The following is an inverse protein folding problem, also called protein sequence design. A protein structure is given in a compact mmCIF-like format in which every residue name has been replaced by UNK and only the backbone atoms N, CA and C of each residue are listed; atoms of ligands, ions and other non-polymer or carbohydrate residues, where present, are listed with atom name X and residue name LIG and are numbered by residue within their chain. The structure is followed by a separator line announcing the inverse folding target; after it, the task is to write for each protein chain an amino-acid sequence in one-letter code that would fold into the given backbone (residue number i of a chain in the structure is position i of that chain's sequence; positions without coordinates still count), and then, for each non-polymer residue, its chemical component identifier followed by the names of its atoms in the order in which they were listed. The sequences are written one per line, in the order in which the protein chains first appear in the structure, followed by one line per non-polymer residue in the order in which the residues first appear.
data_IF_917082919840
#
_entry.id   IF_917082919840
#
_cell.length_a   1.000
_cell.length_b   1.000
_cell.length_c   1.000
_cell.angle_alpha   90.00
_cell.angle_beta   90.00
_cell.angle_gamma   90.00
#
_symmetry.space_group_name_H-M   'P 1'
#
loop_
_entity.id
_entity.type
_entity.pdbx_description
1 polymer ?
#
# COMPACT_ATOMS: atom_id res chain seq x y z
N UNK A 1 54.35 -3.62 55.00
CA UNK A 1 53.07 -3.01 56.12
C UNK A 1 51.77 -2.99 54.60
N UNK A 2 51.15 -4.18 54.63
CA UNK A 2 49.62 -3.94 54.82
C UNK A 2 48.80 -3.61 54.14
N UNK A 3 47.65 -4.00 52.95
CA UNK A 3 47.07 -4.46 53.97
C UNK A 3 45.86 -5.16 52.48
N UNK A 4 45.28 -6.09 52.56
CA UNK A 4 44.80 -6.83 51.84
C UNK A 4 43.23 -5.77 51.62
N UNK A 5 42.18 -6.18 50.44
CA UNK A 5 40.85 -5.79 50.14
C UNK A 5 40.21 -6.11 49.26
N UNK A 6 39.35 -7.51 49.27
CA UNK A 6 38.94 -8.09 48.27
C UNK A 6 37.59 -7.75 48.57
N UNK A 7 36.59 -7.49 46.83
CA UNK A 7 35.59 -6.68 46.84
C UNK A 7 34.85 -8.01 45.69
N UNK A 8 34.07 -8.69 46.08
CA UNK A 8 33.07 -9.85 45.69
C UNK A 8 32.12 -9.10 44.14
N UNK A 9 32.38 -10.17 43.32
CA UNK A 9 31.72 -10.62 42.01
C UNK A 9 30.38 -9.93 42.38
N UNK A 10 30.19 -9.22 41.55
CA UNK A 10 28.40 -9.04 41.06
C UNK A 10 28.21 -9.79 39.88
N UNK A 11 27.50 -10.32 39.84
CA UNK A 11 26.60 -11.32 38.44
C UNK A 11 25.96 -10.09 37.75
N UNK A 12 26.12 -9.37 36.63
CA UNK A 12 25.19 -9.15 36.29
C UNK A 12 24.68 -10.13 35.55
N UNK A 13 23.31 -10.66 35.68
CA UNK A 13 21.74 -10.54 35.03
C UNK A 13 21.88 -10.69 33.91
N UNK A 14 22.70 -10.75 32.44
CA UNK A 14 22.02 -10.03 31.14
C UNK A 14 20.44 -11.08 31.31
N UNK A 15 19.49 -10.30 31.50
CA UNK A 15 17.89 -10.70 31.37
C UNK A 15 18.29 -10.40 29.62
N UNK A 16 18.38 -11.76 28.86
CA UNK A 16 17.84 -11.40 27.57
C UNK A 16 16.45 -11.33 27.48
N UNK A 17 15.83 -9.88 26.75
CA UNK A 17 14.00 -9.74 26.56
C UNK A 17 13.84 -10.48 24.87
N UNK A 18 13.54 -11.26 24.95
CA UNK A 18 13.05 -12.01 24.11
C UNK A 18 11.82 -11.06 23.48
N UNK A 19 12.21 -10.32 23.25
CA UNK A 19 11.20 -9.14 22.64
C UNK A 19 9.79 -10.21 21.56
N UNK A 20 9.64 -11.02 22.10
CA UNK A 20 8.44 -11.44 20.78
C UNK A 20 7.50 -10.32 20.38
N UNK A 21 7.99 -10.35 18.85
CA UNK A 21 7.00 -9.63 17.69
C UNK A 21 5.72 -9.90 18.19
N UNK A 22 4.96 -9.48 18.88
CA UNK A 22 3.81 -9.21 18.67
C UNK A 22 3.55 -8.97 16.51
N UNK A 23 2.65 -10.07 16.04
CA UNK A 23 2.38 -9.83 14.84
C UNK A 23 1.56 -8.50 15.07
N UNK A 24 1.88 -7.68 14.84
CA UNK A 24 0.90 -6.37 14.13
C UNK A 24 0.07 -6.74 13.47
N UNK A 25 -0.79 -7.00 13.60
CA UNK A 25 -1.81 -7.27 12.16
C UNK A 25 -2.45 -6.03 11.74
N UNK A 26 -1.78 -5.81 10.13
CA UNK A 26 -2.09 -4.88 9.36
C UNK A 26 -3.37 -4.25 9.31
N UNK A 27 -3.42 -2.97 9.71
CA UNK A 27 -5.21 -2.49 8.87
C UNK A 27 -4.90 -2.60 7.72
N UNK A 28 -5.49 -2.41 6.79
CA UNK A 28 -5.95 -3.16 5.08
C UNK A 28 -6.02 -1.31 5.03
N UNK A 29 -6.78 -0.39 5.81
CA UNK A 29 -6.66 0.81 5.31
C UNK A 29 -5.18 1.75 5.56
N UNK A 30 -4.27 1.25 6.49
CA UNK A 30 -3.31 1.50 6.32
C UNK A 30 -3.20 2.94 7.52
N UNK A 31 -2.44 3.72 7.90
CA UNK A 31 -2.25 4.67 9.00
C UNK A 31 -2.45 6.33 8.11
N UNK A 32 -3.26 6.74 8.82
CA UNK A 32 -3.33 8.32 8.01
C UNK A 32 -5.00 8.51 8.77
N UNK A 33 -5.59 9.66 7.97
CA UNK A 33 -6.76 10.97 7.96
C UNK A 33 -7.76 9.68 7.33
N UNK A 34 -8.00 8.95 6.40
CA UNK A 34 -8.86 8.66 5.59
C UNK A 34 -8.90 7.42 6.14
N UNK A 35 -9.68 6.94 6.81
CA UNK A 35 -10.33 5.57 7.78
C UNK A 35 -11.72 5.43 6.72
N UNK A 36 -12.05 6.20 6.01
CA UNK A 36 -13.13 5.70 4.59
C UNK A 36 -13.09 6.54 3.75
N UNK A 37 -13.61 6.03 2.13
CA UNK A 37 -13.65 7.01 1.29
C UNK A 37 -14.80 6.49 0.53
N UNK A 38 -15.83 7.21 -0.17
CA UNK A 38 -16.55 7.20 -0.61
C UNK A 38 -16.53 6.75 -2.24
N UNK A 39 -16.55 5.77 -2.83
CA UNK A 39 -16.11 5.56 -4.30
C UNK A 39 -17.37 5.30 -4.68
N UNK A 40 -17.54 6.04 -5.97
CA UNK A 40 -19.11 6.01 -6.76
C UNK A 40 -19.07 4.34 -7.41
N UNK A 41 -19.96 4.02 -8.53
CA UNK A 41 -20.21 2.86 -8.93
C UNK A 41 -19.41 2.97 -10.52
N UNK A 42 -19.64 4.16 -10.91
CA UNK A 42 -18.38 4.47 -12.06
C UNK A 42 -17.57 5.13 -11.65
N UNK A 43 -16.62 5.79 -12.98
CA UNK A 43 -15.16 6.45 -12.90
C UNK A 43 -15.75 7.84 -12.97
N UNK A 44 -15.38 8.99 -12.13
CA UNK A 44 -15.25 10.48 -12.49
C UNK A 44 -14.41 10.80 -13.46
N UNK A 45 -14.70 10.82 -14.54
CA UNK A 45 -13.45 11.18 -15.72
C UNK A 45 -12.91 13.09 -15.54
N UNK A 46 -13.54 13.47 -14.59
CA UNK A 46 -12.87 15.27 -14.36
C UNK A 46 -12.12 14.93 -13.17
N UNK A 47 -12.58 13.97 -12.30
CA UNK A 47 -11.25 13.65 -10.96
C UNK A 47 -9.90 12.96 -11.73
N UNK A 48 -10.50 11.66 -12.79
CA UNK A 48 -9.57 11.11 -13.37
C UNK A 48 -8.16 11.49 -14.54
N UNK A 49 -8.63 12.72 -14.85
CA UNK A 49 -8.27 13.52 -15.77
C UNK A 49 -7.43 14.25 -14.58
N UNK A 50 -7.80 15.10 -13.75
CA UNK A 50 -7.16 15.81 -12.76
C UNK A 50 -5.62 15.10 -12.25
N UNK A 51 -6.16 13.71 -11.68
CA UNK A 51 -5.55 13.24 -10.80
C UNK A 51 -4.35 12.30 -11.69
N UNK A 52 -4.50 12.46 -12.87
CA UNK A 52 -3.73 11.95 -14.20
C UNK A 52 -2.74 12.66 -14.62
N UNK A 53 -3.00 14.59 -14.51
CA UNK A 53 -2.08 15.23 -14.72
C UNK A 53 -1.15 15.28 -13.57
N UNK A 54 -1.41 15.20 -12.40
CA UNK A 54 -0.50 15.26 -10.94
C UNK A 54 0.45 13.88 -11.40
N UNK A 55 -0.52 12.59 -11.70
CA UNK A 55 0.07 11.24 -11.25
C UNK A 55 1.90 11.52 -12.54
N UNK A 56 1.13 11.90 -13.83
CA UNK A 56 2.26 12.29 -14.47
C UNK A 56 3.58 13.08 -14.53
N UNK A 57 2.98 13.76 -13.45
CA UNK A 57 4.54 14.85 -12.99
C UNK A 57 4.96 14.58 -11.79
N UNK A 58 4.43 14.12 -10.91
CA UNK A 58 4.52 13.72 -9.75
C UNK A 58 5.64 11.96 -9.27
N UNK A 59 4.99 11.32 -10.39
CA UNK A 59 4.84 9.78 -9.75
C UNK A 59 5.57 8.96 -11.15
N UNK A 60 5.55 9.27 -12.21
CA UNK A 60 5.88 8.66 -13.56
C UNK A 60 7.69 8.43 -13.21
N UNK A 61 8.19 9.46 -12.65
CA UNK A 61 9.59 8.88 -12.71
C UNK A 61 10.37 8.10 -11.51
N UNK A 62 9.51 7.85 -11.24
CA UNK A 62 9.49 6.41 -10.15
C UNK A 62 8.75 5.26 -10.09
N UNK A 63 7.27 5.45 -10.63
CA UNK A 63 6.35 4.25 -10.98
C UNK A 63 6.02 4.52 -11.96
N UNK A 64 6.17 2.99 -12.85
CA UNK A 64 5.22 2.77 -14.23
C UNK A 64 4.16 2.81 -14.05
N UNK A 65 3.00 3.11 -15.16
CA UNK A 65 1.55 2.88 -15.37
C UNK A 65 1.33 1.16 -15.86
N UNK A 66 2.05 0.52 -15.83
CA UNK A 66 2.06 -0.83 -16.05
C UNK A 66 2.27 -1.82 -14.90
N UNK A 67 2.43 -3.11 -14.52
CA UNK A 67 3.17 -4.18 -13.97
C UNK A 67 4.08 -3.90 -13.27
N UNK A 68 5.19 -3.39 -14.13
CA UNK A 68 6.66 -3.23 -14.43
C UNK A 68 7.09 -2.39 -12.94
N UNK A 69 7.87 -2.65 -12.18
CA UNK A 69 8.80 -1.62 -11.21
C UNK A 69 9.54 -0.48 -12.00
N UNK A 70 10.18 -0.05 -11.50
CA UNK A 70 10.84 1.08 -11.80
C UNK A 70 12.07 1.77 -10.92
N UNK A 71 11.67 2.39 -9.90
CA UNK A 71 11.66 2.67 -8.56
C UNK A 71 10.69 2.17 -7.65
N UNK A 72 9.60 2.43 -7.63
CA UNK A 72 8.58 2.15 -7.03
C UNK A 72 7.83 0.97 -7.77
N UNK A 73 6.77 0.33 -7.35
CA UNK A 73 6.18 -0.33 -7.80
C UNK A 73 5.14 0.06 -8.86
N UNK A 74 4.54 -0.87 -10.03
CA UNK A 74 3.65 -0.57 -10.89
C UNK A 74 2.03 -0.57 -10.64
N UNK A 75 1.96 0.79 -11.10
CA UNK A 75 0.20 1.12 -10.48
C UNK A 75 -0.63 0.45 -11.19
N UNK A 76 -0.35 -0.57 -12.15
CA UNK A 76 -1.19 -1.51 -13.17
C UNK A 76 -2.21 -2.35 -11.56
N UNK A 77 -3.45 -2.72 -11.62
CA UNK A 77 -4.39 -3.06 -10.86
C UNK A 77 -3.75 -3.13 -9.19
N UNK A 78 -3.28 -1.91 -9.21
CA UNK A 78 -3.21 -1.58 -7.18
C UNK A 78 -4.45 -1.01 -6.90
N UNK A 79 -5.37 -0.45 -7.51
CA UNK A 79 -6.71 -0.65 -6.74
C UNK A 79 -7.46 -2.23 -6.49
N UNK A 80 -6.75 -3.64 -6.74
CA UNK A 80 -7.19 -4.62 -6.76
C UNK A 80 -6.68 -5.32 -5.15
N UNK A 81 -5.42 -4.93 -4.99
CA UNK A 81 -4.72 -5.54 -4.05
C UNK A 81 -4.23 -3.99 -3.11
N UNK A 82 -4.92 -3.22 -3.05
CA UNK A 82 -4.89 -2.14 -1.75
C UNK A 82 -6.09 -1.42 -1.21
N UNK A 83 -6.45 -1.28 -0.42
CA UNK A 83 -7.82 -0.47 -0.05
C UNK A 83 -7.40 0.83 -0.53
N UNK A 84 -8.94 1.73 -1.13
CA UNK A 84 -8.79 2.85 -1.58
C UNK A 84 -8.44 3.74 -0.07
N UNK A 85 -8.53 3.78 1.27
CA UNK A 85 -7.88 4.41 1.83
C UNK A 85 -6.50 3.98 2.26
N UNK A 86 -6.22 2.80 2.19
CA UNK A 86 -4.56 2.77 2.34
C UNK A 86 -3.55 3.42 1.18
N UNK A 87 -4.34 3.52 0.06
CA UNK A 87 -3.32 4.44 -1.82
C UNK A 87 -3.55 5.81 -0.96
N UNK A 88 -5.11 6.33 -0.27
CA UNK A 88 -4.79 7.67 -0.44
C UNK A 88 -3.60 8.28 1.33
N UNK A 89 -3.67 7.45 2.22
CA UNK A 89 -3.13 7.57 3.24
C UNK A 89 -1.54 7.27 2.94
N UNK A 90 -1.59 5.84 1.57
CA UNK A 90 0.27 6.25 1.16
C UNK A 90 1.02 7.15 0.41
N UNK A 91 -0.26 8.28 -0.30
CA UNK A 91 0.27 8.94 -1.13
C UNK A 91 -0.14 10.49 -0.09
N UNK A 92 -0.42 10.41 0.40
CA UNK A 92 -0.89 11.93 1.92
C UNK A 92 0.06 12.32 3.01
N UNK A 93 0.49 10.83 3.68
CA UNK A 93 1.23 10.63 4.71
C UNK A 93 2.21 9.00 4.53
N UNK A 94 3.22 9.81 3.37
CA UNK A 94 3.83 8.15 3.06
C UNK A 94 5.01 8.18 4.47
N UNK A 95 5.51 8.88 5.45
CA UNK A 95 6.56 9.16 6.29
C UNK A 95 5.97 8.13 7.58
N UNK A 96 5.05 8.91 7.56
CA UNK A 96 4.07 7.24 9.00
C UNK A 96 3.44 6.25 8.38
N UNK A 97 3.38 6.31 7.11
CA UNK A 97 3.03 4.66 6.46
C UNK A 97 4.19 3.86 6.51
N UNK A 98 5.48 4.72 6.08
CA UNK A 98 6.57 4.05 5.90
C UNK A 98 7.55 3.40 7.31
N UNK A 99 6.88 4.09 8.15
CA UNK A 99 7.31 3.87 9.72
C UNK A 99 6.51 3.19 10.46
N UNK A 100 5.44 2.76 10.35
CA UNK A 100 4.41 2.42 11.38
C UNK A 100 3.56 1.70 10.28
N UNK A 101 3.21 1.16 9.47
CA UNK A 101 2.54 0.32 8.37
C UNK A 101 3.03 -1.02 7.85
N UNK A 102 2.67 -2.01 8.40
CA UNK A 102 3.52 -3.41 8.18
C UNK A 102 4.11 -3.50 6.27
N UNK A 103 2.22 -3.24 5.58
CA UNK A 103 2.27 -3.59 4.16
C UNK A 103 3.25 -2.30 3.29
N UNK A 104 3.60 -1.06 3.88
CA UNK A 104 4.18 -0.01 3.48
C UNK A 104 5.93 -0.44 3.47
N UNK A 105 5.93 -1.11 4.67
CA UNK A 105 7.10 -1.05 5.29
C UNK A 105 7.24 -2.41 4.20
N UNK A 106 7.14 -3.52 4.41
CA UNK A 106 7.76 -4.42 3.53
C UNK A 106 7.81 -4.25 1.94
N UNK A 107 6.99 -3.41 1.42
CA UNK A 107 7.41 -2.28 -0.16
C UNK A 107 9.00 -1.72 0.06
N UNK A 108 8.92 -0.96 1.35
CA UNK A 108 10.18 -0.44 1.36
C UNK A 108 11.13 -1.22 1.27
N UNK A 109 10.99 -2.01 2.01
CA UNK A 109 11.98 -3.45 2.26
C UNK A 109 12.98 -3.99 0.66
N UNK A 110 11.57 -4.27 -0.28
CA UNK A 110 11.54 -4.83 -1.41
C UNK A 110 11.46 -3.39 -2.93
N UNK A 111 11.86 -2.57 -2.62
CA UNK A 111 12.13 -1.23 -3.24
C UNK A 111 13.91 -0.63 -2.82
N UNK A 112 13.97 -1.18 -1.68
CA UNK A 112 15.59 -0.69 -1.31
C UNK A 112 15.26 1.14 -1.25
N UNK A 113 14.16 1.77 -1.36
CA UNK A 113 14.23 2.99 -1.76
C UNK A 113 13.27 3.81 -1.06
N UNK A 114 13.42 4.43 -0.25
CA UNK A 114 12.22 5.23 0.78
C UNK A 114 11.42 6.12 -0.71
N UNK A 115 10.04 6.02 -0.73
CA UNK A 115 9.27 7.49 -1.57
C UNK A 115 9.46 8.73 -0.45
N UNK A 116 9.31 9.57 -1.53
CA UNK A 116 9.63 10.80 -1.05
C UNK A 116 8.65 11.84 -0.61
N UNK A 117 8.14 12.47 -0.03
CA UNK A 117 6.62 12.85 0.44
C UNK A 117 6.75 14.10 -0.76
N UNK A 118 5.49 13.74 -1.47
CA UNK A 118 5.11 14.27 -2.85
C UNK A 118 3.97 15.80 -2.42
N UNK A 119 3.70 15.86 -1.19
CA UNK A 119 2.84 16.93 -0.79
C UNK A 119 1.46 16.78 -1.38
N UNK A 120 0.80 15.89 -1.26
CA UNK A 120 -0.39 15.62 -1.95
C UNK A 120 -1.46 16.48 -1.24
N UNK A 121 -1.94 16.91 -1.66
CA UNK A 121 -3.58 17.62 -0.34
C UNK A 121 -4.55 16.08 -0.88
N UNK A 122 -5.54 16.21 0.13
CA UNK A 122 -6.82 15.32 -0.19
C UNK A 122 -7.76 14.84 -1.04
N UNK A 123 -7.85 16.34 -1.51
CA UNK A 123 -8.76 16.28 -2.69
C UNK A 123 -7.94 15.39 -4.60
N UNK A 124 -6.20 15.82 -4.37
CA UNK A 124 -5.48 15.61 -5.33
C UNK A 124 -5.10 14.20 -5.07
N UNK A 125 -5.12 13.39 -3.58
CA UNK A 125 -4.86 12.09 -3.74
C UNK A 125 -6.20 11.63 -3.80
N UNK A 126 -7.59 12.02 -3.77
CA UNK A 126 -8.86 11.51 -4.57
C UNK A 126 -8.72 11.66 -5.81
N UNK A 127 -8.55 12.50 -6.32
CA UNK A 127 -8.30 12.33 -8.30
C UNK A 127 -7.21 11.27 -8.89
N UNK A 128 -6.34 11.35 -8.02
CA UNK A 128 -4.80 10.27 -8.39
C UNK A 128 -5.88 8.78 -8.15
N UNK A 129 -6.22 8.79 -6.68
CA UNK A 129 -7.28 6.99 -6.99
C UNK A 129 -8.13 6.96 -8.09
N UNK A 130 -8.56 7.93 -8.34
CA UNK A 130 -9.82 8.00 -9.77
C UNK A 130 -9.26 7.30 -10.71
N UNK A 131 -8.15 7.97 -10.89
CA UNK A 131 -7.42 7.94 -12.31
C UNK A 131 -6.54 6.27 -12.03
N UNK A 132 -6.31 5.85 -10.56
CA UNK A 132 -5.97 4.45 -10.43
C UNK A 132 -6.96 3.65 -11.11
N UNK A 133 -7.83 3.59 -10.24
CA UNK A 133 -9.22 2.69 -10.85
C UNK A 133 -9.63 2.91 -12.14
N UNK A 134 -9.31 4.06 -12.80
CA UNK A 134 -9.46 3.65 -13.91
C UNK A 134 -8.49 2.98 -15.05
N UNK A 135 -7.25 2.95 -14.80
CA UNK A 135 -6.23 1.93 -14.81
C UNK A 135 -6.68 0.11 -14.65
N UNK A 136 -7.52 -0.11 -13.80
CA UNK A 136 -7.57 -1.64 -13.30
C UNK A 136 -7.50 -2.24 -14.54
N UNK A 137 -7.00 -3.56 -14.42
CA UNK A 137 -7.60 -4.10 -16.07
C UNK A 137 -9.07 -4.88 -15.35
N UNK A 138 -9.65 -4.14 -16.89
CA UNK A 138 -11.25 -4.48 -16.68
C UNK A 138 -10.86 -6.84 -16.63
N UNK A 139 -11.39 -6.99 -15.97
CA UNK A 139 -11.28 -8.49 -15.86
C UNK A 139 -12.03 -8.31 -17.36
N UNK A 140 -11.31 -9.55 -17.92
CA UNK A 140 -12.33 -10.02 -19.29
C UNK A 140 -13.23 -10.96 -18.65
N UNK A 141 -14.45 -10.97 -18.79
CA UNK A 141 -15.31 -11.81 -18.56
C UNK A 141 -14.95 -12.61 -19.55
N UNK A 142 -14.81 -14.41 -18.57
CA UNK A 142 -14.47 -15.41 -19.69
C UNK A 142 -15.58 -15.82 -19.75
N UNK A 143 -16.08 -15.84 -21.13
CA UNK A 143 -17.56 -16.50 -20.96
C UNK A 143 -17.23 -17.70 -21.01
N UNK A 144 -16.17 -18.53 -21.22
CA UNK A 144 -16.44 -19.47 -21.03
C UNK A 144 -16.12 -20.18 -19.46
N UNK A 145 -15.85 -19.58 -18.40
CA UNK A 145 -16.03 -19.45 -17.34
C UNK A 145 -17.94 -19.50 -16.98
N UNK A 146 -18.64 -19.05 -17.93
CA UNK A 146 -19.88 -18.87 -17.21
C UNK A 146 -20.55 -20.22 -18.35
N UNK A 147 -20.08 -21.14 -19.17
CA UNK A 147 -20.61 -22.37 -19.45
C UNK A 147 -20.64 -22.96 -18.45
N UNK A 148 -19.70 -23.26 -17.07
CA UNK A 148 -19.39 -24.00 -16.40
C UNK A 148 -20.48 -24.47 -15.24
N UNK A 149 -21.57 -23.31 -15.13
CA UNK A 149 -21.69 -23.04 -13.63
C UNK A 149 -23.83 -23.42 -13.97
N UNK A 150 -24.24 -23.43 -15.26
CA UNK A 150 -25.41 -23.22 -15.54
C UNK A 150 -25.60 -24.36 -16.80
N UNK A 151 -26.46 -25.74 -16.26
CA UNK A 151 -26.93 -26.62 -17.22
C UNK A 151 -27.43 -26.39 -17.95
N UNK A 152 -28.13 -24.88 -17.68
CA UNK A 152 -30.02 -24.96 -18.36
C UNK A 152 -29.61 -24.09 -19.85
N UNK A 153 -28.36 -23.76 -20.36
CA UNK A 153 -28.33 -22.76 -21.54
C UNK A 153 -28.34 -23.53 -22.45
N UNK A 154 -28.60 -24.77 -22.24
CA UNK A 154 -28.53 -25.30 -23.62
C UNK A 154 -30.13 -25.49 -24.55
N UNK A 155 -30.81 -24.68 -24.52
CA UNK A 155 -31.75 -24.74 -25.20
C UNK A 155 -31.98 -23.58 -26.20
N UNK A 156 -30.83 -23.22 -27.15
CA UNK A 156 -31.55 -22.55 -28.46
C UNK A 156 -30.94 -23.02 -29.71
N UNK A 157 -31.20 -23.79 -30.45
CA UNK A 157 -31.07 -24.20 -31.86
C UNK A 157 -31.68 -23.05 -32.44
#
# INVERSE_FOLDING_TARGET
MTSCGGGSGESSNSTTETTSKEEVKADPKGIGEFKSVEIGEGIDETLAASGKAIVDMKCTACHQLNDKRLVGPGFQGITSRREPEWIMNMITNVDVMLDNDPQAQALLEECLTRMPNQNISGPDARGILEFLRKKRPRKRWNLDSVKINNPDLNFIK
#
